data_IF_686578060576
#
_entry.id   IF_686578060576
#
_cell.length_a   1.000
_cell.length_b   1.000
_cell.length_c   1.000
_cell.angle_alpha   90.00
_cell.angle_beta   90.00
_cell.angle_gamma   90.00
#
_symmetry.space_group_name_H-M   'P 1'
#
loop_
_entity.id
_entity.type
_entity.pdbx_description
1 polymer ?
#
# COMPACT_ATOMS: atom_id res chain seq x y z
N UNK A 1 13.04 23.94 -12.42
CA UNK A 1 12.90 22.57 -12.10
C UNK A 1 12.37 22.24 -13.16
N UNK A 2 12.56 20.82 -14.04
CA UNK A 2 11.65 20.29 -14.48
C UNK A 2 10.86 19.17 -13.78
N UNK A 3 9.83 19.67 -13.42
CA UNK A 3 8.38 18.64 -13.13
C UNK A 3 8.26 17.72 -13.35
N UNK A 4 8.06 17.92 -14.64
CA UNK A 4 7.45 16.48 -15.75
C UNK A 4 8.19 15.48 -15.57
N UNK A 5 9.85 15.91 -15.48
CA UNK A 5 10.39 14.22 -15.93
C UNK A 5 10.52 13.69 -14.27
N UNK A 6 11.12 14.33 -13.45
CA UNK A 6 10.79 13.60 -11.72
C UNK A 6 9.27 12.99 -11.62
N UNK A 7 8.04 13.89 -12.20
CA UNK A 7 6.79 13.18 -11.94
C UNK A 7 6.50 11.98 -12.58
N UNK A 8 7.51 11.76 -13.61
CA UNK A 8 7.17 10.41 -14.35
C UNK A 8 7.62 9.41 -13.85
N UNK A 9 9.01 9.89 -13.41
CA UNK A 9 9.75 8.59 -12.37
C UNK A 9 9.18 7.88 -11.04
N UNK A 10 8.57 9.21 -10.31
CA UNK A 10 7.24 8.90 -9.33
C UNK A 10 6.37 7.94 -9.94
N UNK A 11 5.61 8.46 -11.03
CA UNK A 11 4.75 7.50 -11.61
C UNK A 11 4.98 5.99 -11.78
N UNK A 12 6.03 5.87 -12.58
CA UNK A 12 6.89 4.72 -13.17
C UNK A 12 7.22 3.79 -11.84
N UNK A 13 7.31 4.24 -10.86
CA UNK A 13 7.93 3.61 -9.65
C UNK A 13 6.78 2.73 -8.89
N UNK A 14 5.28 3.66 -9.10
CA UNK A 14 4.40 3.33 -8.54
C UNK A 14 3.68 2.60 -8.63
N UNK A 15 4.02 1.90 -10.22
CA UNK A 15 3.27 0.80 -10.66
C UNK A 15 3.43 -0.66 -9.96
N UNK A 16 4.83 -0.76 -9.92
CA UNK A 16 4.90 -1.98 -9.55
C UNK A 16 4.73 -2.34 -7.55
N UNK A 17 5.09 -1.26 -7.00
CA UNK A 17 4.71 -1.31 -6.08
C UNK A 17 2.62 -1.43 -5.54
N UNK A 18 2.32 -0.88 -6.28
CA UNK A 18 0.40 -1.15 -6.91
C UNK A 18 0.84 -2.95 -6.88
N UNK A 19 1.24 -3.08 -8.29
CA UNK A 19 1.21 -4.62 -8.25
C UNK A 19 1.40 -5.58 -7.79
N UNK A 20 2.84 -5.02 -6.38
CA UNK A 20 3.21 -5.74 -5.32
C UNK A 20 1.97 -5.94 -4.53
N UNK A 21 1.64 -4.93 -4.20
CA UNK A 21 0.35 -4.73 -2.97
C UNK A 21 -0.76 -5.54 -3.12
N UNK A 22 -1.32 -5.52 -4.66
CA UNK A 22 -2.37 -6.03 -4.60
C UNK A 22 -2.09 -7.79 -5.13
N UNK A 23 -0.96 -7.91 -5.52
CA UNK A 23 -0.55 -9.68 -5.43
C UNK A 23 -0.71 -10.06 -3.71
N UNK A 24 0.60 -9.15 -2.79
CA UNK A 24 0.46 -9.58 -1.46
C UNK A 24 -1.01 -9.52 -0.59
N UNK A 25 -1.79 -8.74 -0.97
CA UNK A 25 -2.99 -9.04 -0.21
C UNK A 25 -3.63 -9.83 -0.78
N UNK A 26 -4.03 -10.50 -2.15
CA UNK A 26 -4.92 -11.81 -2.94
C UNK A 26 -3.98 -13.16 -2.03
N UNK A 27 -2.77 -12.90 -2.00
CA UNK A 27 -1.78 -14.40 -1.85
C UNK A 27 -2.24 -14.57 -0.13
N UNK A 28 -2.67 -13.34 0.77
CA UNK A 28 -2.95 -12.85 2.31
C UNK A 28 -4.12 -14.46 2.40
N UNK A 29 -5.31 -13.77 1.08
CA UNK A 29 -6.48 -14.47 1.29
C UNK A 29 -6.57 -16.46 1.58
N UNK A 30 -5.28 -17.05 0.85
CA UNK A 30 -4.50 -18.57 0.72
C UNK A 30 -3.65 -18.87 2.07
N UNK A 31 -3.71 -18.92 2.65
CA UNK A 31 -2.20 -19.32 3.68
C UNK A 31 -2.44 -21.03 3.37
N UNK A 32 -1.10 -21.04 2.80
CA UNK A 32 -0.53 -22.35 2.29
C UNK A 32 -0.69 -22.31 1.19
N UNK A 33 -1.51 -21.76 0.50
CA UNK A 33 -2.06 -21.88 -0.96
C UNK A 33 -3.75 -22.53 -0.76
N UNK A 34 -3.97 -22.88 0.00
CA UNK A 34 -5.06 -23.68 0.75
C UNK A 34 -6.15 -22.72 0.45
N UNK A 35 -7.75 -23.22 -0.19
CA UNK A 35 -8.78 -22.47 -0.22
C UNK A 35 -9.81 -22.86 1.18
N UNK A 36 -9.36 -23.95 1.12
CA UNK A 36 -10.50 -24.44 2.64
C UNK A 36 -10.31 -23.74 3.80
N UNK A 37 -9.26 -23.13 3.81
CA UNK A 37 -8.73 -21.65 5.02
C UNK A 37 -10.20 -20.67 4.75
N UNK A 38 -9.63 -20.21 3.63
CA UNK A 38 -10.94 -19.32 3.38
C UNK A 38 -12.52 -19.22 3.07
N UNK A 39 -13.07 -21.02 2.45
CA UNK A 39 -14.07 -21.03 3.03
C UNK A 39 -14.77 -21.82 4.76
N UNK A 40 -13.71 -21.64 5.15
CA UNK A 40 -14.35 -22.16 6.23
C UNK A 40 -14.33 -20.71 7.49
N UNK A 41 -13.76 -19.81 7.02
CA UNK A 41 -13.70 -18.72 7.25
C UNK A 41 -12.69 -18.73 8.22
N UNK A 42 -11.77 -19.56 7.93
CA UNK A 42 -10.32 -19.36 9.26
C UNK A 42 -9.31 -18.26 8.59
N UNK A 43 -9.42 -17.20 8.36
CA UNK A 43 -8.64 -16.30 7.81
C UNK A 43 -8.48 -15.14 8.94
N UNK A 44 -7.31 -14.64 9.11
CA UNK A 44 -7.02 -13.34 9.69
C UNK A 44 -7.73 -11.69 9.53
N UNK A 45 -8.08 -10.98 10.50
CA UNK A 45 -9.71 -10.40 10.13
C UNK A 45 -8.90 -9.19 9.36
N UNK A 46 -7.24 -8.69 9.92
CA UNK A 46 -6.88 -7.81 8.64
C UNK A 46 -6.58 -7.88 7.43
N UNK A 47 -6.99 -9.61 7.09
CA UNK A 47 -6.64 -9.60 5.41
C UNK A 47 -8.21 -9.13 5.00
N UNK A 48 -9.32 -9.03 5.69
CA UNK A 48 -10.43 -8.80 5.11
C UNK A 48 -11.00 -6.91 4.66
N UNK A 49 -9.69 -6.57 5.34
CA UNK A 49 -10.30 -5.08 5.21
C UNK A 49 -9.01 -4.89 3.89
N UNK A 50 -8.45 -5.80 3.35
CA UNK A 50 -8.24 -5.76 1.82
C UNK A 50 -7.10 -4.00 2.12
N UNK A 51 -6.28 -3.97 2.87
CA UNK A 51 -5.42 -2.77 2.77
C UNK A 51 -4.39 -2.89 2.04
N UNK A 52 -3.86 -3.61 1.24
CA UNK A 52 -3.22 -3.74 0.12
C UNK A 52 -3.83 -3.93 -1.38
N UNK A 53 -4.91 -4.35 -1.27
CA UNK A 53 -5.96 -4.45 -3.30
C UNK A 53 -6.55 -3.36 -3.00
N UNK A 54 -7.19 -2.41 -1.79
CA UNK A 54 -7.59 -1.53 -2.07
C UNK A 54 -7.22 -0.15 -1.56
N UNK A 55 -6.30 -0.45 -0.55
CA UNK A 55 -5.31 1.24 -0.28
C UNK A 55 -4.49 0.96 -0.93
N UNK A 56 -2.93 0.60 -0.93
CA UNK A 56 -1.73 0.27 -1.51
C UNK A 56 -1.74 -0.15 -3.00
N UNK A 57 -2.80 -1.15 -3.41
CA UNK A 57 -3.08 -0.89 -4.57
C UNK A 57 -4.36 0.13 -5.81
N UNK A 58 -5.48 -0.25 -5.71
CA UNK A 58 -5.99 0.64 -6.12
C UNK A 58 -6.28 1.86 -5.98
N UNK A 59 -6.23 2.92 -5.15
CA UNK A 59 -5.91 3.82 -4.56
C UNK A 59 -5.20 4.64 -5.02
N UNK A 60 -3.45 4.11 -4.97
CA UNK A 60 -2.65 4.32 -5.70
C UNK A 60 -2.26 4.29 -6.94
N UNK A 61 -3.12 3.28 -7.84
CA UNK A 61 -2.90 2.78 -9.22
C UNK A 61 -3.74 4.65 -9.93
N UNK A 62 -4.36 4.70 -9.10
CA UNK A 62 -5.66 6.15 -9.67
C UNK A 62 -4.45 7.27 -10.06
N UNK A 63 -3.48 7.77 -8.85
CA UNK A 63 -2.73 8.41 -8.88
C UNK A 63 -1.42 8.24 -10.12
N UNK A 64 -1.25 7.15 -9.83
CA UNK A 64 0.38 6.67 -10.88
C UNK A 64 -0.74 6.89 -12.17
N UNK A 65 -1.39 6.67 -12.95
CA UNK A 65 -2.08 6.83 -14.12
C UNK A 65 -2.30 8.22 -14.11
N UNK A 66 -2.84 9.35 -13.64
CA UNK A 66 -3.26 10.22 -13.64
C UNK A 66 -1.50 10.94 -13.81
N UNK A 67 -1.10 11.02 -13.51
CA UNK A 67 0.70 11.31 -13.10
C UNK A 67 1.41 10.89 -14.29
N UNK A 68 1.12 9.90 -14.80
CA UNK A 68 1.75 9.41 -16.33
C UNK A 68 1.27 9.89 -17.45
N UNK A 69 -0.48 10.29 -17.44
CA UNK A 69 -1.18 11.28 -18.42
C UNK A 69 -0.51 12.30 -18.47
N UNK A 70 -1.01 13.13 -16.90
CA UNK A 70 -0.53 14.25 -17.55
C UNK A 70 1.41 14.72 -17.50
N UNK A 71 2.24 13.91 -16.89
CA UNK A 71 3.50 14.16 -17.27
C UNK A 71 4.08 14.32 -18.88
N UNK A 72 3.33 13.51 -19.54
CA UNK A 72 3.58 14.03 -21.03
C UNK A 72 2.93 14.91 -21.62
N UNK A 73 2.06 15.56 -21.04
CA UNK A 73 1.84 16.83 -21.72
C UNK A 73 2.61 18.35 -21.38
N UNK A 74 3.64 18.17 -20.91
CA UNK A 74 4.58 19.45 -20.71
C UNK A 74 4.16 20.55 -19.82
N UNK A 75 5.00 20.83 -19.29
CA UNK A 75 4.76 22.13 -17.88
C UNK A 75 4.21 23.18 -18.07
N UNK A 76 2.62 23.15 -18.70
CA UNK A 76 1.76 24.02 -18.56
C UNK A 76 0.58 23.34 -18.61
N UNK A 77 -0.12 22.80 -18.03
CA UNK A 77 -1.09 22.39 -17.73
C UNK A 77 -2.23 23.57 -17.59
N UNK A 78 -3.68 23.39 -18.03
CA UNK A 78 -4.36 24.66 -17.14
C UNK A 78 -4.41 24.73 -15.33
N UNK A 79 -4.99 25.35 -14.73
CA UNK A 79 -4.88 25.78 -13.71
C UNK A 79 -5.77 24.55 -12.73
N UNK A 80 -6.58 23.83 -13.28
CA UNK A 80 -7.57 22.50 -13.01
C UNK A 80 -6.58 21.67 -13.04
N UNK A 81 -5.71 21.22 -14.13
CA UNK A 81 -4.99 20.03 -14.26
C UNK A 81 -4.44 20.01 -13.31
N UNK A 82 -3.44 21.05 -12.49
CA UNK A 82 -2.56 20.79 -11.36
C UNK A 82 -3.70 19.87 -10.25
N UNK A 83 -4.40 21.17 -9.87
CA UNK A 83 -5.21 21.07 -8.61
C UNK A 83 -6.09 19.56 -8.70
N UNK A 84 -6.12 18.97 -9.74
CA UNK A 84 -6.75 17.71 -9.99
C UNK A 84 -5.24 16.27 -9.60
N UNK A 85 -3.92 16.73 -10.01
CA UNK A 85 -3.02 16.21 -9.76
C UNK A 85 -2.54 15.83 -7.71
N UNK A 86 -3.00 17.13 -7.67
CA UNK A 86 -2.99 17.19 -5.75
C UNK A 86 -3.91 16.31 -5.42
N UNK A 87 -4.87 16.31 -5.87
CA UNK A 87 -6.46 15.90 -5.43
C UNK A 87 -5.82 14.57 -5.37
N UNK A 88 -5.64 13.62 -6.68
CA UNK A 88 -5.15 12.07 -7.10
C UNK A 88 -4.55 12.07 -6.04
N UNK A 89 -3.05 12.61 -5.82
CA UNK A 89 -1.74 12.59 -5.12
C UNK A 89 -2.23 12.39 -3.53
N UNK A 90 -3.45 13.69 -3.10
CA UNK A 90 -3.84 12.88 -1.61
C UNK A 90 -4.74 11.72 -1.51
N UNK A 91 -5.07 11.49 -2.29
CA UNK A 91 -5.95 9.87 -2.84
C UNK A 91 -5.18 8.75 -2.20
N UNK A 92 -4.06 8.82 -3.43
CA UNK A 92 -2.64 7.92 -2.99
C UNK A 92 -2.17 7.78 -1.65
N UNK A 93 -2.20 9.31 -1.07
CA UNK A 93 -1.23 8.71 0.03
C UNK A 93 -2.66 8.39 1.29
N UNK A 94 -3.99 9.02 1.18
CA UNK A 94 -5.14 7.90 1.99
C UNK A 94 -4.75 6.92 1.54
N UNK A 95 -4.79 6.31 0.53
CA UNK A 95 -4.49 4.96 -0.11
C UNK A 95 -3.44 4.37 0.60
N UNK A 96 -2.10 4.56 0.88
CA UNK A 96 -0.89 4.20 1.41
C UNK A 96 -0.86 4.25 2.36
N UNK A 97 -1.66 5.10 3.42
CA UNK A 97 -1.72 5.19 4.69
C UNK A 97 -2.76 4.39 5.36
N UNK A 98 -3.50 4.04 4.84
CA UNK A 98 -4.88 2.96 4.75
C UNK A 98 -3.80 1.94 5.11
N UNK A 99 -3.23 1.08 3.95
CA UNK A 99 -2.64 -0.06 3.54
C UNK A 99 -1.71 0.13 4.90
N UNK A 100 -0.81 0.91 5.00
CA UNK A 100 -0.11 0.90 6.27
C UNK A 100 -0.17 0.67 7.59
N UNK A 101 -1.09 1.41 8.10
CA UNK A 101 -1.90 1.43 9.33
C UNK A 101 -2.45 -0.24 9.49
N UNK A 102 -3.21 -0.79 7.90
CA UNK A 102 -3.87 -1.84 8.42
C UNK A 102 -2.72 -3.30 8.53
N UNK A 103 -1.81 -3.36 8.07
CA UNK A 103 -0.53 -3.80 7.88
C UNK A 103 0.33 -3.94 9.21
N UNK A 104 0.36 -3.00 9.75
CA UNK A 104 0.89 -2.58 11.19
C UNK A 104 -0.37 -3.18 12.11
N UNK A 105 -1.43 -2.66 12.21
CA UNK A 105 -1.90 -3.79 13.20
C UNK A 105 -2.14 -5.42 12.81
N UNK A 106 -1.70 -5.81 11.43
CA UNK A 106 -1.85 -7.04 11.13
C UNK A 106 -0.72 -7.65 11.75
N UNK A 107 0.59 -7.19 11.78
CA UNK A 107 2.17 -7.40 12.24
C UNK A 107 2.20 -7.36 14.11
N UNK A 108 1.42 -6.47 14.83
CA UNK A 108 0.90 -6.87 15.61
C UNK A 108 0.42 -7.59 16.56
N UNK A 109 -0.81 -7.84 15.35
CA UNK A 109 -2.59 -9.05 16.39
C UNK A 109 -1.44 -10.56 15.81
N UNK A 110 -0.34 -10.44 14.20
CA UNK A 110 -0.47 -11.83 14.69
C UNK A 110 -1.79 -12.43 13.62
N UNK A 111 -1.15 -13.67 12.88
CA UNK A 111 -2.12 -14.93 12.09
C UNK A 111 -2.99 -15.17 13.53
N UNK A 112 -4.39 -15.55 12.32
CA UNK A 112 -5.37 -16.52 12.75
C UNK A 112 -4.62 -18.01 12.91
N UNK A 113 -4.22 -18.90 13.84
CA UNK A 113 -3.77 -20.07 13.57
C UNK A 113 -4.65 -20.97 14.54
N UNK A 114 -4.79 -22.34 14.60
CA UNK A 114 -5.00 -23.21 14.89
C UNK A 114 -4.57 -23.80 16.07
N UNK A 115 -4.90 -23.44 17.60
CA UNK A 115 -3.38 -23.95 18.57
C UNK A 115 -4.48 -24.86 19.18
N UNK A 116 -3.68 -26.47 19.28
CA UNK A 116 -4.45 -27.40 19.34
C UNK A 116 -5.64 -27.75 18.88
N UNK A 117 -6.88 -27.34 19.32
CA UNK A 117 -8.34 -27.22 18.40
C UNK A 117 -9.30 -26.68 18.52
N UNK A 118 -8.62 -25.22 18.68
CA UNK A 118 -9.28 -23.64 18.78
C UNK A 118 -8.43 -23.03 17.78
N UNK A 119 -9.21 -22.04 17.01
CA UNK A 119 -9.06 -21.14 16.29
C UNK A 119 -8.50 -19.93 16.96
N UNK A 120 -7.43 -19.39 17.19
CA UNK A 120 -7.26 -18.06 17.92
C UNK A 120 -5.69 -17.14 17.24
N UNK A 121 -5.70 -15.71 18.15
CA UNK A 121 -4.70 -14.84 17.47
C UNK A 121 -3.37 -15.07 18.75
N UNK A 122 -2.83 -16.00 19.10
CA UNK A 122 -2.03 -16.37 20.35
C UNK A 122 -0.87 -15.22 20.33
N UNK A 123 -0.71 -14.47 19.52
CA UNK A 123 0.39 -13.61 19.84
C UNK A 123 -0.15 -12.44 19.92
N UNK A 124 -2.22 -12.05 20.28
CA UNK A 124 -2.53 -10.95 20.44
C UNK A 124 -2.19 -10.55 21.54
N UNK A 125 -2.24 -9.14 21.65
CA UNK A 125 -2.15 -8.91 23.45
C UNK A 125 -0.50 -9.37 24.57
N UNK A 126 0.01 -10.11 23.41
CA UNK A 126 1.46 -10.47 24.20
C UNK A 126 2.71 -9.37 24.30
N UNK A 127 2.74 -9.13 25.31
CA UNK A 127 4.46 -8.39 25.81
C UNK A 127 5.24 -8.85 25.04
N UNK A 128 5.79 -9.87 24.57
CA UNK A 128 6.75 -9.97 24.04
C UNK A 128 6.40 -10.77 22.47
N UNK A 129 7.42 -9.78 21.34
CA UNK A 129 6.85 -9.69 20.20
C UNK A 129 8.02 -10.56 19.23
N UNK A 130 6.36 -11.77 18.88
CA UNK A 130 7.03 -12.94 17.96
C UNK A 130 7.67 -12.45 16.64
N UNK A 131 7.96 -11.31 16.37
CA UNK A 131 8.29 -10.84 14.87
C UNK A 131 10.03 -11.24 15.45
N UNK A 132 10.22 -11.20 16.00
CA UNK A 132 11.62 -11.52 16.90
C UNK A 132 12.19 -12.73 17.18
N UNK A 133 10.99 -13.30 17.83
CA UNK A 133 11.26 -14.27 18.51
C UNK A 133 10.58 -15.54 17.86
N UNK A 134 10.88 -16.36 17.93
CA UNK A 134 10.31 -17.79 16.86
C UNK A 134 9.84 -18.76 18.19
N UNK A 135 10.18 -18.32 19.58
CA UNK A 135 9.93 -19.77 20.50
C UNK A 135 8.22 -20.08 20.56
N UNK A 136 7.49 -19.16 19.92
CA UNK A 136 6.16 -19.48 20.41
C UNK A 136 5.97 -20.01 18.83
N UNK A 137 6.39 -19.91 17.68
CA UNK A 137 5.53 -20.21 16.27
C UNK A 137 5.07 -21.60 15.87
N UNK A 138 5.79 -22.76 16.63
CA UNK A 138 5.07 -24.01 17.21
C UNK A 138 3.86 -23.96 17.54
N UNK A 139 3.42 -23.42 18.39
CA UNK A 139 2.20 -23.14 18.64
C UNK A 139 0.72 -23.06 17.89
N UNK A 140 1.44 -22.66 16.66
CA UNK A 140 0.80 -22.75 15.35
C UNK A 140 0.79 -23.89 14.85
N UNK A 141 -0.56 -24.88 15.00
CA UNK A 141 -0.58 -26.12 14.10
C UNK A 141 -1.22 -26.52 12.89
N UNK A 142 -1.75 -25.30 12.61
CA UNK A 142 -2.38 -24.82 11.11
C UNK A 142 -2.58 -23.67 10.82
N UNK A 143 -2.53 -23.13 9.52
CA UNK A 143 -2.08 -23.67 8.29
C UNK A 143 -0.68 -23.47 8.92
N UNK A 144 -0.07 -24.64 8.01
CA UNK A 144 1.55 -24.88 7.81
C UNK A 144 2.42 -23.23 7.63
N UNK A 145 3.55 -23.27 8.91
CA UNK A 145 4.46 -21.71 8.62
C UNK A 145 3.69 -20.38 8.12
N UNK A 146 2.24 -20.76 8.60
CA UNK A 146 1.02 -19.26 8.64
C UNK A 146 1.90 -18.22 9.41
N UNK A 147 2.86 -18.16 10.37
CA UNK A 147 3.87 -17.38 11.18
C UNK A 147 4.60 -16.74 9.79
N UNK A 148 5.55 -17.70 9.25
CA UNK A 148 6.42 -16.88 8.66
C UNK A 148 5.35 -16.27 7.43
N UNK A 149 4.35 -16.72 6.80
CA UNK A 149 3.74 -16.05 5.73
C UNK A 149 3.24 -15.25 6.14
N UNK A 150 2.31 -15.02 7.00
CA UNK A 150 2.01 -13.45 7.54
C UNK A 150 2.92 -12.62 7.63
N UNK A 151 3.90 -12.59 8.83
CA UNK A 151 5.06 -11.77 8.34
C UNK A 151 5.38 -11.72 7.42
N UNK A 152 6.16 -12.05 6.72
CA UNK A 152 6.41 -12.10 5.31
C UNK A 152 5.64 -11.33 4.40
N UNK A 153 4.39 -11.52 4.46
CA UNK A 153 3.65 -10.64 3.29
C UNK A 153 3.51 -8.97 3.74
N UNK A 154 2.42 -8.94 4.98
CA UNK A 154 2.68 -7.91 5.77
C UNK A 154 3.84 -7.04 6.15
N UNK A 155 4.81 -7.65 6.54
CA UNK A 155 5.97 -6.79 6.33
C UNK A 155 6.35 -6.15 4.82
N UNK A 156 6.16 -7.19 4.21
CA UNK A 156 6.30 -6.49 2.40
C UNK A 156 5.26 -5.54 2.04
N UNK A 157 3.69 -5.56 2.80
CA UNK A 157 3.19 -4.71 2.35
C UNK A 157 3.74 -2.94 3.39
N UNK A 158 3.74 -3.69 4.75
CA UNK A 158 4.31 -2.27 5.22
C UNK A 158 5.20 -1.66 4.63
N UNK A 159 6.39 -2.03 4.01
CA UNK A 159 7.39 -1.37 3.11
C UNK A 159 6.70 -0.64 2.29
N UNK A 160 5.78 -1.56 1.38
CA UNK A 160 5.73 -0.78 -0.41
C UNK A 160 5.06 0.21 0.56
N UNK A 161 3.93 0.66 1.37
CA UNK A 161 2.97 1.52 1.68
C UNK A 161 3.81 2.33 2.20
N UNK A 162 4.71 2.32 2.83
CA UNK A 162 5.31 3.37 3.01
C UNK A 162 6.65 4.32 2.09
N UNK A 163 6.68 3.37 1.11
CA UNK A 163 7.12 4.41 0.00
C UNK A 163 6.68 4.74 -0.61
N UNK A 164 5.55 4.04 -0.41
CA UNK A 164 4.25 4.75 -1.73
C UNK A 164 3.89 6.03 -0.69
N UNK A 165 3.47 6.70 0.61
CA UNK A 165 3.26 7.20 0.99
C UNK A 165 4.38 8.52 0.93
N UNK A 166 5.83 8.22 1.14
CA UNK A 166 6.89 9.33 0.66
C UNK A 166 6.50 9.74 -1.14
N UNK A 167 6.23 8.73 -2.14
CA UNK A 167 6.28 9.40 -3.21
C UNK A 167 4.84 9.93 -3.87
N UNK A 168 3.26 9.53 -3.26
CA UNK A 168 2.92 10.29 -2.95
C UNK A 168 2.91 11.58 -2.65
N UNK A 169 3.50 11.71 -1.55
CA UNK A 169 3.32 13.30 -0.69
C UNK A 169 4.72 14.11 -1.48
N UNK A 170 5.58 13.22 -2.18
CA UNK A 170 6.10 14.19 -3.24
C UNK A 170 5.62 14.81 -3.95
N UNK A 171 4.94 13.79 -4.77
CA UNK A 171 4.39 14.33 -5.77
C UNK A 171 2.89 15.55 -5.53
N UNK A 172 2.79 15.61 -4.62
CA UNK A 172 1.33 16.50 -3.85
C UNK A 172 2.50 17.40 -3.27
N UNK A 173 3.36 17.42 -3.03
CA UNK A 173 4.47 18.63 -2.84
C UNK A 173 5.16 19.46 -4.47
N UNK A 174 5.05 18.31 -5.10
CA UNK A 174 5.92 19.09 -6.35
C UNK A 174 4.51 19.86 -7.50
N UNK A 175 3.48 19.02 -7.37
CA UNK A 175 2.44 19.80 -7.49
C UNK A 175 1.75 20.99 -7.00
N UNK A 176 2.06 21.17 -5.51
CA UNK A 176 2.28 22.54 -4.69
C UNK A 176 2.98 23.10 -5.79
N UNK A 177 4.09 23.44 -5.56
CA UNK A 177 5.06 23.79 -6.15
C UNK A 177 4.75 24.44 -7.16
N UNK A 178 4.64 23.56 -8.40
CA UNK A 178 4.04 23.75 -9.44
C UNK A 178 3.00 25.00 -9.54
N UNK A 179 2.23 25.22 -8.79
CA UNK A 179 1.02 25.58 -8.56
C UNK A 179 1.25 27.04 -7.87
N UNK A 180 2.08 27.19 -7.16
CA UNK A 180 2.50 28.58 -6.49
C UNK A 180 3.22 29.44 -7.46
N UNK A 181 4.70 28.33 -8.14
CA UNK A 181 5.73 29.16 -8.81
C UNK A 181 5.36 28.99 -10.28
N UNK A 182 4.34 28.80 -10.43
CA UNK A 182 3.87 28.87 -12.36
C UNK A 182 3.69 30.09 -12.34
N UNK A 183 4.27 31.34 -12.86
CA UNK A 183 3.98 32.04 -13.35
C UNK A 183 3.32 31.43 -15.25
N UNK A 184 2.00 31.84 -15.31
CA UNK A 184 0.97 32.31 -16.61
C UNK A 184 2.22 33.20 -16.99
N UNK A 185 2.96 32.95 -17.87
CA UNK A 185 3.57 33.82 -18.85
C UNK A 185 3.05 33.19 -20.43
N UNK A 186 1.78 33.46 -20.65
CA UNK A 186 0.94 33.14 -21.95
C UNK A 186 1.81 34.36 -22.70
N UNK A 187 2.64 33.01 -23.60
CA UNK A 187 3.06 33.66 -24.88
C UNK A 187 2.09 33.97 -26.16
N UNK A 188 1.24 34.74 -26.31
CA UNK A 188 0.35 35.24 -27.47
C UNK A 188 1.34 35.19 -28.43
N UNK A 189 1.49 33.91 -29.27
CA UNK A 189 2.48 34.17 -30.23
C UNK A 189 0.91 34.51 -31.19
N UNK A 190 1.33 35.58 -31.73
CA UNK A 190 0.71 36.24 -32.60
C UNK A 190 -0.41 35.48 -33.57
#
# INVERSE_FOLDING_TARGET
>A
MCTGKCSSCIASTLYPLAVISIICNIVLFFPDGDVKYAQDGHITEEVKYMGGLVGGGILVLLPALYIHLTGKQGCCGNRCGMLLSILFAAVGVAGALYSLIVAAVALKNGPLCKVLLVWTTPFKDRDSSYLNDKTWWPTCTAPNNIVEFHIGLFATLLAVSGLQVILCATQMINGLFGCLCGTCNKKEVL
#
